data_IF_302486292606
#
_entry.id   IF_302486292606
#
_cell.length_a   1.000
_cell.length_b   1.000
_cell.length_c   1.000
_cell.angle_alpha   90.00
_cell.angle_beta   90.00
_cell.angle_gamma   90.00
#
_symmetry.space_group_name_H-M   'P 1'
#
loop_
_entity.id
_entity.type
_entity.pdbx_description
1 polymer ?
#
# COMPACT_ATOMS: atom_id res chain seq x y z
N UNK A 1 16.24 -13.34 28.30
CA UNK A 1 14.78 -14.16 28.53
C UNK A 1 14.46 -13.45 29.71
N UNK A 2 13.40 -12.64 29.64
CA UNK A 2 12.60 -11.76 30.45
C UNK A 2 11.12 -12.26 30.61
N UNK A 3 10.79 -13.20 31.59
CA UNK A 3 9.80 -13.66 31.93
C UNK A 3 8.52 -12.63 32.54
N UNK A 4 7.98 -12.03 31.35
CA UNK A 4 6.81 -10.83 32.14
C UNK A 4 5.49 -11.91 32.40
N UNK A 5 5.76 -11.86 33.92
CA UNK A 5 4.59 -12.23 34.60
C UNK A 5 3.46 -11.39 34.71
N UNK A 6 2.31 -12.14 34.45
CA UNK A 6 0.92 -11.58 35.12
C UNK A 6 0.22 -12.15 36.32
N UNK A 7 0.30 -11.29 36.88
CA UNK A 7 -0.89 -11.70 38.40
C UNK A 7 -2.35 -11.66 37.78
N UNK A 8 -3.02 -12.20 38.00
CA UNK A 8 -4.16 -11.81 38.13
C UNK A 8 -4.94 -11.99 39.69
N UNK A 9 -5.08 -10.97 40.25
CA UNK A 9 -6.25 -11.12 41.08
C UNK A 9 -7.54 -10.72 41.10
N UNK A 10 -8.88 -11.64 41.35
CA UNK A 10 -9.95 -10.99 41.50
C UNK A 10 -10.08 -11.05 42.83
N UNK A 11 -11.10 -9.72 42.77
CA UNK A 11 -12.01 -9.72 44.50
C UNK A 11 -13.38 -9.61 44.21
N UNK A 12 -14.05 -10.84 45.18
CA UNK A 12 -15.77 -11.04 45.02
C UNK A 12 -16.04 -9.75 45.26
N UNK A 13 -16.66 -9.26 44.78
CA UNK A 13 -18.09 -8.41 44.71
C UNK A 13 -18.12 -7.48 43.68
N UNK A 14 -19.34 -7.94 42.01
CA UNK A 14 -19.95 -7.30 41.54
C UNK A 14 -19.06 -6.22 40.66
N UNK A 15 -18.26 -6.57 40.00
CA UNK A 15 -17.83 -5.87 39.28
C UNK A 15 -16.26 -6.12 38.62
N UNK A 16 -16.99 -6.58 37.32
CA UNK A 16 -15.38 -7.02 36.22
C UNK A 16 -14.67 -5.88 35.69
N UNK A 17 -13.59 -5.28 36.46
CA UNK A 17 -12.55 -4.20 36.62
C UNK A 17 -11.61 -5.69 35.90
N UNK A 18 -11.02 -5.22 34.91
CA UNK A 18 -9.75 -5.57 34.24
C UNK A 18 -8.21 -4.19 34.56
N UNK A 19 -7.26 -4.06 35.68
CA UNK A 19 -6.42 -3.28 35.77
C UNK A 19 -5.57 -3.75 34.73
N UNK A 20 -5.10 -3.12 33.60
CA UNK A 20 -3.99 -3.03 32.47
C UNK A 20 -2.61 -2.40 33.44
N UNK A 21 -1.96 -3.32 33.20
CA UNK A 21 -0.55 -2.46 33.99
C UNK A 21 0.44 -3.04 32.82
N UNK A 22 1.00 -1.85 31.73
CA UNK A 22 2.26 -2.41 31.06
C UNK A 22 3.57 -1.76 31.53
N UNK A 23 3.97 -2.80 32.11
CA UNK A 23 5.15 -2.92 33.89
C UNK A 23 6.57 -2.29 32.77
N UNK A 24 6.64 -2.16 31.12
CA UNK A 24 7.62 -1.82 30.70
C UNK A 24 7.66 -0.51 29.87
N UNK A 25 6.26 0.32 29.96
CA UNK A 25 6.45 1.44 29.46
C UNK A 25 7.09 2.30 30.22
N UNK A 26 8.36 3.61 29.06
CA UNK A 26 8.90 4.57 29.45
C UNK A 26 8.45 5.34 31.00
N UNK A 27 7.35 5.12 31.07
CA UNK A 27 6.49 6.19 32.02
C UNK A 27 5.68 5.44 33.32
N UNK A 28 6.59 4.42 33.41
CA UNK A 28 6.17 3.66 34.66
C UNK A 28 7.42 3.70 35.55
N UNK A 29 7.41 4.36 36.65
CA UNK A 29 8.16 4.24 37.80
C UNK A 29 6.75 3.42 38.81
N UNK A 30 7.72 2.86 40.11
CA UNK A 30 7.11 2.15 41.17
C UNK A 30 5.96 1.45 40.63
N UNK A 31 5.60 0.69 39.45
CA UNK A 31 4.39 0.51 39.69
C UNK A 31 3.12 1.13 39.39
N UNK A 32 3.44 2.85 39.13
CA UNK A 32 2.70 3.48 38.65
C UNK A 32 3.27 4.16 37.48
N UNK A 33 2.06 4.58 36.47
CA UNK A 33 2.29 5.10 35.54
C UNK A 33 2.13 6.92 35.64
N UNK A 34 3.65 7.51 35.73
CA UNK A 34 3.95 8.93 35.70
C UNK A 34 2.90 9.65 35.36
N UNK A 35 2.14 9.16 33.94
CA UNK A 35 1.00 10.08 33.24
C UNK A 35 -0.35 9.63 33.74
N UNK A 36 -0.22 9.14 34.51
CA UNK A 36 -1.51 8.55 35.50
C UNK A 36 -2.61 7.79 34.31
N UNK A 37 -1.95 6.98 33.69
CA UNK A 37 -2.91 6.06 33.01
C UNK A 37 -3.45 4.41 33.58
N UNK A 38 -4.67 4.16 33.62
CA UNK A 38 -5.45 4.35 32.72
C UNK A 38 -5.88 5.94 33.00
N UNK A 39 -6.80 6.45 32.22
CA UNK A 39 -7.20 7.56 32.98
C UNK A 39 -8.90 7.46 33.37
N UNK A 40 -9.41 8.16 34.43
CA UNK A 40 -10.92 8.01 34.90
C UNK A 40 -11.42 8.44 33.74
N UNK A 41 -13.05 7.42 33.53
CA UNK A 41 -13.93 7.68 32.87
C UNK A 41 -14.44 9.16 33.39
N UNK A 42 -14.82 10.17 32.31
CA UNK A 42 -15.77 11.43 32.69
C UNK A 42 -16.74 11.51 31.46
N UNK A 43 -17.56 12.10 32.18
CA UNK A 43 -18.60 12.19 31.55
C UNK A 43 -18.97 13.36 30.84
N UNK A 44 -18.19 14.71 30.55
CA UNK A 44 -18.10 15.90 30.49
C UNK A 44 -16.21 16.09 30.67
N UNK A 45 -16.48 17.18 29.77
CA UNK A 45 -15.20 17.73 30.12
C UNK A 45 -15.07 18.86 30.90
N UNK A 46 -14.06 19.05 31.56
CA UNK A 46 -13.81 19.37 33.37
C UNK A 46 -12.98 20.60 33.18
N UNK A 47 -12.78 21.67 33.18
CA UNK A 47 -10.97 22.39 33.44
C UNK A 47 -11.44 22.16 34.99
N UNK A 48 -10.02 22.51 35.40
CA UNK A 48 -9.34 21.79 36.92
C UNK A 48 -8.71 22.98 37.11
N UNK A 49 -8.31 23.65 38.41
CA UNK A 49 -7.94 24.58 38.87
C UNK A 49 -6.37 24.71 38.54
N UNK A 50 -5.67 23.14 38.30
CA UNK A 50 -4.60 23.21 38.18
C UNK A 50 -4.04 22.31 37.22
N UNK A 51 -4.46 22.57 36.01
CA UNK A 51 -3.57 22.09 34.49
C UNK A 51 -4.30 21.94 33.69
N UNK A 52 -4.18 20.82 32.45
CA UNK A 52 -4.71 20.44 31.53
C UNK A 52 -6.65 19.78 31.93
N UNK A 53 -7.27 20.50 31.06
CA UNK A 53 -8.80 19.53 31.00
C UNK A 53 -9.17 18.24 30.80
N UNK A 54 -9.73 17.88 31.76
CA UNK A 54 -10.37 16.22 32.50
C UNK A 54 -11.66 15.91 31.25
N UNK A 55 -10.67 15.57 30.01
CA UNK A 55 -11.70 15.50 28.62
C UNK A 55 -12.52 14.28 28.89
N UNK A 56 -14.14 14.39 28.67
CA UNK A 56 -14.74 13.79 28.03
C UNK A 56 -14.35 12.17 27.94
N UNK A 57 -14.59 10.96 28.89
CA UNK A 57 -14.47 10.10 28.36
C UNK A 57 -15.36 8.91 28.55
N UNK A 58 -16.25 8.64 27.96
CA UNK A 58 -17.74 7.70 28.12
C UNK A 58 -17.00 6.53 28.20
N UNK A 59 -17.54 5.56 29.25
CA UNK A 59 -17.48 4.64 29.58
C UNK A 59 -18.77 3.44 28.75
N UNK A 60 -18.41 2.76 28.02
CA UNK A 60 -19.21 1.91 27.00
C UNK A 60 -18.51 0.30 27.03
N UNK A 61 -18.14 0.35 28.30
CA UNK A 61 -17.83 -1.29 28.57
C UNK A 61 -16.83 -1.82 27.72
N UNK A 62 -15.77 -1.25 26.87
CA UNK A 62 -15.25 -1.69 25.17
C UNK A 62 -13.70 -1.05 25.82
N UNK A 63 -13.01 -2.43 26.68
CA UNK A 63 -11.92 -2.46 26.73
C UNK A 63 -10.87 -3.03 25.13
N UNK A 64 -9.67 -1.87 25.05
CA UNK A 64 -9.20 -1.94 23.98
C UNK A 64 -7.84 -2.29 24.70
N UNK A 65 -6.84 -3.65 23.92
CA UNK A 65 -6.01 -3.88 24.48
C UNK A 65 -4.81 -3.24 23.28
N UNK A 66 -4.49 -1.86 23.39
CA UNK A 66 -3.20 -1.63 22.63
C UNK A 66 -1.77 -2.20 23.06
N UNK A 67 -1.45 -3.47 22.21
CA UNK A 67 -0.19 -3.46 22.15
C UNK A 67 0.64 -2.94 21.03
N UNK A 68 1.73 -2.70 21.90
CA UNK A 68 3.11 -1.59 20.79
C UNK A 68 2.77 -1.62 18.93
N UNK A 69 3.99 -0.87 19.38
CA UNK A 69 3.69 -0.91 16.82
C UNK A 69 4.89 -1.64 16.42
N UNK A 70 4.83 -3.25 16.78
CA UNK A 70 5.27 -4.27 16.79
C UNK A 70 4.15 -5.64 16.60
N UNK A 71 3.54 -4.67 14.80
CA UNK A 71 2.67 -6.32 14.86
C UNK A 71 2.88 -6.57 13.83
N UNK A 72 3.74 -8.05 13.96
CA UNK A 72 3.98 -9.31 13.09
C UNK A 72 2.92 -9.89 13.47
N UNK A 73 2.03 -10.31 11.90
CA UNK A 73 1.34 -11.56 11.79
C UNK A 73 2.29 -12.72 11.27
N UNK A 74 2.72 -13.38 12.36
CA UNK A 74 3.18 -14.95 11.64
C UNK A 74 2.02 -16.54 11.97
N UNK A 75 2.09 -16.53 10.73
CA UNK A 75 1.07 -17.74 10.88
C UNK A 75 2.39 -18.89 10.10
N UNK A 76 2.23 -20.14 11.10
CA UNK A 76 3.04 -21.38 10.43
C UNK A 76 2.10 -22.08 10.21
N UNK A 77 2.20 -22.59 9.11
CA UNK A 77 1.20 -23.57 8.52
C UNK A 77 2.64 -24.69 7.99
N UNK A 78 1.77 -25.91 7.72
CA UNK A 78 2.66 -27.04 7.40
C UNK A 78 2.86 -26.88 5.84
N UNK A 79 1.70 -26.35 5.27
CA UNK A 79 1.97 -26.19 3.99
C UNK A 79 1.62 -24.66 3.60
N UNK A 80 2.30 -24.20 2.54
CA UNK A 80 2.39 -22.91 2.37
C UNK A 80 1.17 -22.36 1.15
N UNK A 81 0.05 -22.15 1.88
CA UNK A 81 -0.67 -21.36 0.94
C UNK A 81 -0.44 -19.98 1.16
N UNK A 82 -0.19 -19.26 0.36
CA UNK A 82 0.09 -17.85 0.21
C UNK A 82 -0.83 -17.05 -0.49
N UNK A 83 -1.67 -16.82 0.60
CA UNK A 83 -2.60 -15.96 -0.12
C UNK A 83 -2.14 -14.80 -0.08
N UNK A 84 -1.14 -14.48 -1.32
CA UNK A 84 -1.36 -12.89 -1.15
C UNK A 84 -1.98 -11.72 -0.94
N UNK A 85 -3.39 -12.15 -1.00
CA UNK A 85 -4.16 -10.92 -1.41
C UNK A 85 -4.91 -10.54 0.25
N UNK A 86 -4.64 -11.73 1.19
CA UNK A 86 -5.08 -11.32 2.49
C UNK A 86 -3.79 -11.14 2.96
N UNK A 87 -2.86 -11.23 3.05
CA UNK A 87 -1.33 -11.15 3.59
C UNK A 87 -1.33 -9.44 3.27
N UNK A 88 -1.64 -9.07 1.94
CA UNK A 88 -1.69 -7.17 1.84
C UNK A 88 -2.81 -6.73 2.64
N UNK A 89 -3.96 -7.40 2.84
CA UNK A 89 -4.79 -6.55 3.90
C UNK A 89 -4.41 -6.20 5.23
N UNK A 90 -3.69 -8.14 5.48
CA UNK A 90 -3.08 -8.45 7.13
C UNK A 90 -2.27 -7.05 7.33
N UNK A 91 -1.23 -7.04 6.60
CA UNK A 91 0.33 -5.73 6.65
C UNK A 91 0.18 -4.48 5.95
N UNK A 92 -1.30 -4.00 5.25
CA UNK A 92 -1.24 -2.79 4.87
C UNK A 92 -1.69 -1.81 6.33
N UNK A 93 -0.72 -0.94 6.61
CA UNK A 93 -0.76 0.03 7.80
C UNK A 93 -1.40 1.02 6.51
N UNK A 94 -2.39 1.75 7.19
CA UNK A 94 -3.05 2.91 6.79
C UNK A 94 -3.19 4.14 7.95
N UNK A 95 -2.19 5.05 7.40
CA UNK A 95 -1.76 5.79 8.06
C UNK A 95 -3.51 6.51 8.89
N UNK A 96 -3.55 6.92 9.87
CA UNK A 96 -4.59 7.99 10.66
C UNK A 96 -5.45 8.61 9.75
N UNK A 97 -4.34 9.69 8.46
CA UNK A 97 -5.24 10.50 7.79
C UNK A 97 -5.68 10.07 6.87
N UNK A 98 -4.98 8.80 6.07
CA UNK A 98 -5.62 8.07 4.90
C UNK A 98 -6.94 7.46 5.63
N UNK A 99 -7.20 6.94 6.51
CA UNK A 99 -8.31 6.27 7.03
C UNK A 99 -9.74 7.07 7.49
N UNK A 100 -8.98 8.30 7.92
CA UNK A 100 -10.15 9.87 7.75
C UNK A 100 -10.84 9.52 6.52
N UNK A 101 -9.83 9.65 4.99
CA UNK A 101 -10.25 10.22 4.31
C UNK A 101 -11.26 9.28 3.81
N UNK A 102 -10.73 7.79 3.91
CA UNK A 102 -11.77 6.87 3.57
C UNK A 102 -12.73 6.80 4.08
N UNK A 103 -13.14 6.84 5.24
CA UNK A 103 -14.04 6.99 6.31
C UNK A 103 -15.15 8.11 5.74
N UNK A 104 -15.06 9.29 5.11
CA UNK A 104 -15.58 10.03 4.71
C UNK A 104 -15.73 10.02 2.77
N UNK A 105 -15.31 8.68 2.64
CA UNK A 105 -15.46 8.47 0.85
C UNK A 105 -14.66 9.46 0.53
N UNK A 106 -13.75 10.23 0.15
CA UNK A 106 -13.15 11.13 -0.14
C UNK A 106 -12.23 10.43 -1.36
N UNK A 107 -12.20 11.15 -2.64
CA UNK A 107 -11.57 10.58 -3.97
C UNK A 107 -9.70 10.37 -3.56
N UNK A 108 -9.44 9.15 -3.20
CA UNK A 108 -7.35 9.26 -2.53
C UNK A 108 -6.71 9.61 -3.86
N UNK A 109 -7.23 9.19 -4.55
CA UNK A 109 -6.21 9.36 -6.19
C UNK A 109 -7.11 9.03 -7.20
N UNK A 110 -6.96 9.92 -8.37
CA UNK A 110 -7.37 9.86 -9.54
C UNK A 110 -5.76 9.35 -10.44
N UNK A 111 -5.59 8.54 -10.89
CA UNK A 111 -4.90 8.26 -12.04
C UNK A 111 -5.02 8.91 -13.07
N UNK A 112 -4.69 10.55 -13.03
CA UNK A 112 -4.61 11.05 -14.18
C UNK A 112 -4.11 10.90 -15.72
N UNK A 113 -3.36 10.17 -15.73
CA UNK A 113 -2.79 9.76 -17.04
C UNK A 113 -1.93 8.41 -17.02
N UNK A 114 -2.03 7.89 -18.36
CA UNK A 114 -1.81 6.64 -18.29
C UNK A 114 -0.13 7.06 -18.93
N UNK A 115 1.11 6.14 -18.10
CA UNK A 115 2.14 6.23 -18.42
C UNK A 115 2.79 5.26 -19.42
N UNK A 116 3.55 5.54 -20.81
CA UNK A 116 3.85 4.70 -21.58
C UNK A 116 5.02 4.77 -21.80
N UNK A 117 6.72 3.60 -21.40
CA UNK A 117 7.36 3.93 -21.86
C UNK A 117 8.09 3.41 -22.70
N UNK A 118 8.30 4.41 -23.54
CA UNK A 118 8.90 4.16 -24.76
C UNK A 118 10.23 3.27 -25.18
N UNK A 119 10.49 2.61 -25.55
CA UNK A 119 11.70 1.58 -26.02
C UNK A 119 12.44 2.41 -26.59
N UNK A 120 13.90 2.43 -26.02
CA UNK A 120 14.62 3.18 -27.03
C UNK A 120 16.25 2.03 -27.41
N UNK A 121 16.24 1.98 -28.35
CA UNK A 121 17.84 1.10 -28.77
C UNK A 121 18.40 1.13 -30.00
N UNK A 122 19.68 0.98 -30.26
CA UNK A 122 20.41 0.56 -31.33
C UNK A 122 19.79 -0.44 -32.29
N UNK A 123 20.48 -0.39 -33.56
CA UNK A 123 19.82 -2.02 -33.97
C UNK A 123 20.44 -2.97 -33.44
N UNK A 124 19.59 -4.06 -33.79
CA UNK A 124 19.82 -5.45 -33.20
C UNK A 124 20.12 -5.40 -31.56
N UNK A 125 20.01 -4.22 -30.76
CA UNK A 125 20.33 -4.35 -29.07
C UNK A 125 19.48 -3.90 -28.57
N UNK A 126 17.70 -5.18 -28.77
CA UNK A 126 17.02 -5.05 -28.14
C UNK A 126 17.25 -5.46 -26.63
N UNK A 127 16.82 -5.08 -25.91
CA UNK A 127 16.31 -5.51 -24.71
C UNK A 127 16.02 -6.90 -24.29
N UNK A 128 16.34 -8.04 -24.46
CA UNK A 128 15.26 -9.47 -23.73
C UNK A 128 15.60 -9.91 -22.55
N UNK A 129 14.48 -9.97 -21.77
CA UNK A 129 14.56 -10.87 -20.20
C UNK A 129 14.44 -12.56 -21.07
N UNK A 130 15.15 -13.10 -20.49
CA UNK A 130 15.18 -14.86 -20.30
C UNK A 130 15.50 -15.56 -19.15
N UNK A 131 15.05 -16.86 -18.68
CA UNK A 131 15.53 -17.10 -17.35
C UNK A 131 16.86 -17.92 -18.52
N UNK A 132 17.96 -18.12 -17.33
CA UNK A 132 19.23 -19.26 -17.38
C UNK A 132 18.66 -20.16 -18.29
N UNK A 133 19.31 -20.98 -19.16
CA UNK A 133 19.44 -22.26 -20.03
C UNK A 133 17.90 -22.24 -21.10
N UNK A 134 17.20 -20.62 -21.40
CA UNK A 134 15.72 -20.68 -22.23
C UNK A 134 16.34 -19.32 -23.46
N UNK A 135 17.86 -19.01 -23.18
CA UNK A 135 18.37 -17.76 -24.19
C UNK A 135 17.86 -18.32 -25.80
N UNK A 136 18.41 -18.99 -26.53
CA UNK A 136 17.72 -19.54 -27.68
C UNK A 136 16.07 -18.98 -27.79
N UNK A 137 15.25 -20.12 -26.88
CA UNK A 137 13.50 -19.70 -27.26
C UNK A 137 13.60 -18.10 -27.06
N UNK A 138 13.79 -17.41 -26.61
CA UNK A 138 13.61 -15.81 -25.75
C UNK A 138 14.65 -15.40 -27.19
N UNK A 139 15.30 -15.48 -28.28
CA UNK A 139 15.82 -14.82 -28.98
C UNK A 139 14.75 -15.14 -30.33
N UNK A 140 14.37 -15.88 -30.46
CA UNK A 140 13.29 -16.80 -31.89
C UNK A 140 11.88 -15.66 -30.95
N UNK A 141 11.59 -15.46 -29.77
CA UNK A 141 9.81 -14.77 -29.17
C UNK A 141 10.99 -13.56 -30.04
N UNK A 142 12.31 -12.74 -29.73
CA UNK A 142 12.44 -11.65 -29.92
C UNK A 142 12.40 -11.19 -31.07
N UNK A 143 12.52 -12.12 -32.18
CA UNK A 143 12.77 -11.94 -33.57
C UNK A 143 11.51 -12.03 -34.26
N UNK A 144 10.33 -12.52 -33.32
CA UNK A 144 8.75 -12.65 -34.10
C UNK A 144 8.00 -11.36 -32.84
N UNK A 145 8.58 -10.55 -32.32
CA UNK A 145 8.06 -9.43 -31.89
C UNK A 145 8.72 -8.35 -31.70
N UNK A 146 7.57 -7.17 -32.40
CA UNK A 146 8.50 -5.65 -32.56
C UNK A 146 8.22 -5.29 -31.02
N UNK A 147 9.54 -4.35 -31.17
CA UNK A 147 9.01 -3.51 -30.06
C UNK A 147 8.27 -2.14 -30.05
N UNK A 148 7.90 -1.41 -28.83
CA UNK A 148 7.09 0.09 -29.62
C UNK A 148 8.71 0.56 -30.83
N UNK A 149 9.50 0.40 -31.18
CA UNK A 149 10.59 1.37 -31.69
C UNK A 149 10.88 0.34 -33.08
N UNK A 150 10.64 -0.75 -33.14
CA UNK A 150 10.84 -1.24 -34.44
C UNK A 150 9.10 -1.44 -35.27
N UNK A 151 8.38 -1.30 -34.26
CA UNK A 151 6.91 -1.49 -34.85
C UNK A 151 6.74 0.32 -35.33
N UNK A 152 6.96 1.05 -34.38
CA UNK A 152 7.08 2.33 -35.08
C UNK A 152 7.61 2.61 -36.60
N UNK A 153 8.54 2.26 -36.93
CA UNK A 153 9.81 2.23 -37.80
C UNK A 153 9.07 1.73 -39.49
N UNK A 154 8.27 0.48 -38.82
CA UNK A 154 7.65 -0.10 -39.91
C UNK A 154 6.23 0.98 -39.78
N UNK A 155 5.73 0.82 -39.04
CA UNK A 155 4.46 2.09 -39.27
C UNK A 155 4.65 3.43 -39.99
N UNK A 156 5.96 4.05 -40.04
CA UNK A 156 6.39 4.92 -40.98
C UNK A 156 6.98 4.59 -42.29
N UNK A 157 6.85 3.35 -42.76
CA UNK A 157 7.09 3.08 -43.55
C UNK A 157 5.67 2.76 -44.50
N UNK A 158 4.78 2.73 -43.76
CA UNK A 158 3.76 2.04 -44.12
C UNK A 158 2.36 3.41 -44.51
N UNK A 159 2.47 3.97 -43.50
CA UNK A 159 0.96 5.21 -43.33
C UNK A 159 1.87 6.53 -43.54
N UNK A 160 1.38 7.68 -44.39
CA UNK A 160 1.42 8.95 -44.24
C UNK A 160 1.62 9.73 -43.12
N UNK A 161 0.46 9.35 -42.64
CA UNK A 161 -0.29 10.40 -40.91
C UNK A 161 1.06 9.99 -39.98
N UNK A 162 1.80 8.70 -39.80
CA UNK A 162 2.35 9.01 -38.73
C UNK A 162 3.85 9.17 -38.78
N UNK A 163 3.97 9.45 -40.49
CA UNK A 163 5.77 10.29 -40.60
C UNK A 163 5.23 12.05 -40.16
N UNK A 164 4.33 12.38 -39.61
CA UNK A 164 4.17 13.71 -39.10
C UNK A 164 4.52 14.12 -37.99
N UNK A 165 4.18 12.63 -37.01
CA UNK A 165 4.74 12.75 -35.65
C UNK A 165 5.75 12.07 -35.50
N UNK A 166 6.59 12.83 -34.01
CA UNK A 166 8.30 12.32 -33.74
C UNK A 166 7.75 10.72 -32.90
N UNK A 167 8.19 10.09 -32.76
CA UNK A 167 8.17 9.16 -32.05
C UNK A 167 8.15 9.05 -30.43
N UNK A 168 8.52 9.71 -29.76
CA UNK A 168 7.39 10.67 -28.51
C UNK A 168 5.98 10.75 -28.79
N UNK A 169 5.75 11.75 -29.70
CA UNK A 169 4.06 12.04 -29.92
C UNK A 169 3.28 10.74 -30.63
N UNK A 170 3.92 9.43 -30.88
CA UNK A 170 3.21 8.61 -31.53
C UNK A 170 1.82 7.64 -30.45
N UNK A 171 2.35 7.94 -29.01
CA UNK A 171 1.41 7.29 -28.46
C UNK A 171 0.26 8.04 -27.88
N UNK A 172 0.58 9.56 -28.44
CA UNK A 172 -0.99 10.37 -28.12
C UNK A 172 -1.87 9.93 -29.61
N UNK A 173 -1.10 9.68 -30.70
CA UNK A 173 -2.47 9.31 -31.96
C UNK A 173 -2.24 7.98 -32.08
N UNK A 174 -1.64 7.08 -31.78
CA UNK A 174 -1.78 5.79 -31.73
C UNK A 174 -1.62 5.03 -30.58
N UNK A 175 -2.52 3.56 -30.68
CA UNK A 175 -2.31 2.67 -29.43
C UNK A 175 -1.56 1.18 -29.85
N UNK A 176 -0.68 0.99 -28.88
CA UNK A 176 0.13 -0.06 -29.43
C UNK A 176 -1.02 -1.55 -29.16
N UNK A 177 -1.16 -2.07 -29.88
CA UNK A 177 -2.12 -3.36 -29.97
C UNK A 177 -1.09 -4.80 -29.00
N UNK A 178 -1.74 -5.61 -28.83
CA UNK A 178 -1.18 -7.03 -28.50
C UNK A 178 -0.74 -7.77 -29.64
N UNK A 179 -0.73 -7.39 -30.75
CA UNK A 179 0.09 -8.05 -31.84
C UNK A 179 1.06 -7.25 -32.10
N UNK A 180 1.62 -6.50 -31.54
CA UNK A 180 2.95 -5.96 -31.16
C UNK A 180 3.18 -4.44 -32.65
N UNK A 181 2.10 -4.00 -32.97
CA UNK A 181 1.77 -2.89 -33.72
C UNK A 181 1.03 -2.07 -33.33
N UNK A 182 1.31 -0.87 -34.05
CA UNK A 182 0.78 0.45 -33.63
C UNK A 182 -0.97 0.56 -34.58
N UNK A 183 -2.13 0.95 -33.76
CA UNK A 183 -3.01 1.23 -34.50
C UNK A 183 -3.63 2.55 -34.12
N UNK A 184 -4.07 2.99 -35.16
CA UNK A 184 -5.21 4.49 -34.86
C UNK A 184 -5.99 4.33 -34.12
N UNK A 185 -5.57 5.88 -32.69
CA UNK A 185 -6.84 5.47 -31.37
C UNK A 185 -8.10 5.95 -32.22
N UNK A 186 -8.99 4.59 -31.48
CA UNK A 186 -10.95 5.23 -31.55
C UNK A 186 -11.37 5.77 -30.34
N UNK A 187 -10.67 5.50 -29.44
CA UNK A 187 -11.17 5.99 -28.10
C UNK A 187 -10.04 6.38 -27.14
N UNK A 188 -10.02 7.40 -26.30
CA UNK A 188 -9.41 7.80 -25.33
C UNK A 188 -9.09 9.37 -25.13
N UNK A 189 -8.91 9.61 -24.10
CA UNK A 189 -8.49 11.36 -23.48
C UNK A 189 -7.13 11.71 -23.83
N UNK A 190 -6.81 12.64 -23.94
CA UNK A 190 -5.86 13.12 -24.50
C UNK A 190 -4.79 12.88 -22.90
N UNK A 191 -4.63 12.25 -22.17
CA UNK A 191 -3.70 11.99 -20.60
C UNK A 191 -3.21 10.57 -20.74
N UNK A 192 -2.21 10.90 -21.58
CA UNK A 192 -1.16 9.53 -22.36
C UNK A 192 0.02 10.81 -21.73
N UNK A 193 1.05 10.32 -20.83
CA UNK A 193 2.48 10.73 -20.44
C UNK A 193 3.38 9.92 -21.11
N UNK A 194 4.23 10.23 -22.13
CA UNK A 194 5.47 9.86 -22.44
C UNK A 194 6.66 9.63 -21.31
#
# INVERSE_FOLDING_TARGET
MSTGGFLLESRSGGGFGIKIRTFNSPCMKDGVCTKKFPKEFNPCTVAIFNGYPNYRRLDNGRVVIIKGHDCANVVVNESVDHDEINTYLDCRFVSAPEALWRIYEYSISDMSHTIIRLQIHLPDNQRVYFNEGEEQVAIDRAAQRDTHLTAWFKLNAENNEARQYSYVEIPYHFVFGKNCMWKVRQRGSDKVVV
#
